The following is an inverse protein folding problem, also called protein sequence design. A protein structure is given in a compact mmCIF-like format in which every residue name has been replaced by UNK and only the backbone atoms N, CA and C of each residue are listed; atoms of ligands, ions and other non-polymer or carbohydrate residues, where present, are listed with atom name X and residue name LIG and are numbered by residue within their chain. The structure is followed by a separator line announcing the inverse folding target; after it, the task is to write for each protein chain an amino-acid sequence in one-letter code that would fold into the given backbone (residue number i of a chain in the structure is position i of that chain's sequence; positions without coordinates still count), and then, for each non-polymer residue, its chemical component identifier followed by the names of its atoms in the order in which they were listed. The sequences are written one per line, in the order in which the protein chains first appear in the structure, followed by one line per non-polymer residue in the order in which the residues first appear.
data_IF_610125351035
#
_entry.id   IF_610125351035
#
_cell.length_a   1.000
_cell.length_b   1.000
_cell.length_c   1.000
_cell.angle_alpha   90.00
_cell.angle_beta   90.00
_cell.angle_gamma   90.00
#
_symmetry.space_group_name_H-M   'P 1'
#
loop_
_entity.id
_entity.type
_entity.pdbx_description
1 polymer ?
#
# COMPACT_ATOMS: atom_id res chain seq x y z
N UNK A 1 -17.55 15.69 10.73
CA UNK A 1 -16.99 13.63 10.77
C UNK A 1 -18.33 12.76 9.83
N UNK A 2 -19.46 13.48 9.72
CA UNK A 2 -20.14 12.45 8.81
C UNK A 2 -19.57 12.60 6.77
N UNK A 3 -19.23 13.32 6.69
CA UNK A 3 -18.39 13.99 4.93
C UNK A 3 -17.10 13.07 4.67
N UNK A 4 -16.61 13.17 6.11
CA UNK A 4 -15.44 12.10 5.85
C UNK A 4 -15.73 10.67 6.09
N UNK A 5 -16.59 10.10 6.77
CA UNK A 5 -17.13 8.49 6.89
C UNK A 5 -17.54 8.26 5.51
N UNK A 6 -18.54 9.63 4.20
CA UNK A 6 -18.85 9.04 3.48
C UNK A 6 -18.08 8.95 2.14
N UNK A 7 -17.26 10.09 2.03
CA UNK A 7 -15.79 10.02 1.57
C UNK A 7 -14.87 8.39 1.43
N UNK A 8 -14.41 8.17 2.34
CA UNK A 8 -14.15 7.05 2.50
C UNK A 8 -14.45 5.77 2.22
N UNK A 9 -15.80 5.54 2.80
CA UNK A 9 -16.68 4.05 1.77
C UNK A 9 -16.75 4.58 0.29
N UNK A 10 -16.81 5.97 0.16
CA UNK A 10 -16.96 6.06 -1.43
C UNK A 10 -15.87 5.55 -2.26
N UNK A 11 -14.86 5.80 -1.82
CA UNK A 11 -13.19 5.87 -2.34
C UNK A 11 -13.04 4.40 -2.35
N UNK A 12 -13.37 3.68 -1.12
CA UNK A 12 -13.44 1.91 -1.03
C UNK A 12 -14.21 1.65 -1.92
N UNK A 13 -15.43 2.09 -2.02
CA UNK A 13 -16.50 1.25 -3.24
C UNK A 13 -15.50 1.27 -4.66
N UNK A 14 -14.99 2.40 -4.91
CA UNK A 14 -14.22 2.57 -6.22
C UNK A 14 -13.65 1.65 -6.43
N UNK A 15 -12.13 1.54 -5.32
CA UNK A 15 -11.15 0.50 -5.31
C UNK A 15 -11.95 -1.17 -5.67
N UNK A 16 -12.92 -1.44 -5.12
CA UNK A 16 -13.55 -2.39 -5.42
C UNK A 16 -14.31 -2.68 -6.66
N UNK A 17 -14.88 -1.11 -7.10
CA UNK A 17 -15.42 -1.65 -8.74
C UNK A 17 -13.92 -1.91 -9.81
N UNK A 18 -13.13 -0.94 -9.14
CA UNK A 18 -12.32 -0.72 -10.42
C UNK A 18 -11.48 -2.61 -10.30
N UNK A 19 -11.27 -2.82 -8.83
CA UNK A 19 -11.09 -4.53 -8.71
C UNK A 19 -11.91 -5.24 -9.86
N UNK A 20 -12.77 -5.17 -9.36
CA UNK A 20 -13.93 -6.03 -10.19
C UNK A 20 -13.95 -5.86 -11.87
N UNK A 21 -13.48 -4.91 -12.15
CA UNK A 21 -13.26 -4.41 -13.48
C UNK A 21 -12.29 -4.51 -14.01
N UNK A 22 -11.12 -4.88 -13.28
CA UNK A 22 -9.91 -5.29 -13.53
C UNK A 22 -9.68 -7.09 -13.69
N UNK A 23 -10.32 -7.42 -12.88
CA UNK A 23 -10.60 -9.42 -13.00
C UNK A 23 -11.37 -9.27 -14.24
N UNK A 24 -10.42 -9.64 -15.35
CA UNK A 24 -11.16 -9.86 -16.64
C UNK A 24 -12.12 -11.60 -16.68
N UNK A 25 -13.01 -11.27 -17.45
CA UNK A 25 -13.52 -12.35 -17.82
C UNK A 25 -13.42 -13.67 -18.00
N UNK A 26 -12.10 -13.44 -18.21
CA UNK A 26 -10.95 -14.31 -18.85
C UNK A 26 -10.48 -15.51 -17.69
N UNK A 27 -10.35 -15.45 -16.56
CA UNK A 27 -10.38 -16.22 -15.09
C UNK A 27 -11.29 -16.30 -14.26
N UNK A 28 -11.76 -17.70 -14.64
CA UNK A 28 -12.79 -18.28 -13.73
C UNK A 28 -12.99 -18.14 -12.64
N UNK A 29 -12.01 -17.89 -11.96
CA UNK A 29 -12.09 -17.05 -10.49
C UNK A 29 -13.37 -16.60 -9.35
N UNK A 30 -14.55 -16.64 -10.18
CA UNK A 30 -15.44 -16.61 -9.22
C UNK A 30 -15.39 -16.35 -7.66
N UNK A 31 -14.64 -17.32 -6.92
CA UNK A 31 -14.15 -17.35 -5.48
C UNK A 31 -13.88 -15.95 -5.30
N UNK A 32 -13.01 -15.38 -5.75
CA UNK A 32 -12.25 -14.13 -5.74
C UNK A 32 -12.96 -13.05 -5.90
N UNK A 33 -13.83 -12.85 -6.78
CA UNK A 33 -14.78 -11.70 -6.40
C UNK A 33 -15.90 -11.67 -5.64
N UNK A 34 -16.23 -13.13 -5.18
CA UNK A 34 -17.16 -13.46 -4.31
C UNK A 34 -16.25 -13.07 -2.99
N UNK A 35 -15.38 -13.29 -2.30
CA UNK A 35 -14.82 -12.86 -1.48
C UNK A 35 -14.81 -10.71 -1.44
N UNK A 36 -14.09 -10.59 -2.35
CA UNK A 36 -13.93 -9.24 -2.59
C UNK A 36 -15.45 -8.27 -2.17
N UNK A 37 -16.62 -9.05 -2.81
CA UNK A 37 -17.54 -8.31 -2.63
C UNK A 37 -18.30 -8.72 -0.96
N UNK A 38 -18.49 -9.79 -0.79
CA UNK A 38 -18.22 -10.03 1.16
C UNK A 38 -17.87 -9.49 2.05
N UNK A 39 -16.41 -9.96 1.90
CA UNK A 39 -15.53 -8.50 3.02
C UNK A 39 -15.89 -7.32 2.80
N UNK A 40 -15.99 -6.14 1.31
CA UNK A 40 -16.81 -4.88 1.31
C UNK A 40 -18.21 -4.84 2.18
N UNK A 41 -18.76 -5.89 2.15
CA UNK A 41 -20.37 -5.78 2.15
C UNK A 41 -20.51 -5.73 3.87
N UNK A 42 -19.43 -7.11 4.32
CA UNK A 42 -19.16 -7.56 5.76
C UNK A 42 -18.62 -5.41 6.23
N UNK A 43 -17.55 -4.85 5.90
CA UNK A 43 -17.19 -3.98 6.49
C UNK A 43 -18.20 -3.13 6.28
N UNK A 44 -19.17 -2.12 4.99
CA UNK A 44 -19.30 -1.25 4.83
C UNK A 44 -20.92 -1.00 5.86
N UNK A 45 -21.38 -2.56 6.09
CA UNK A 45 -22.64 -2.82 7.10
C UNK A 45 -21.68 -2.57 8.37
N UNK A 46 -20.51 -2.87 9.14
CA UNK A 46 -20.17 -2.90 10.69
C UNK A 46 -19.65 -0.97 10.90
N UNK A 47 -19.32 -0.62 9.78
CA UNK A 47 -19.02 0.84 9.59
C UNK A 47 -20.31 2.02 9.98
N UNK A 48 -21.49 1.27 9.24
CA UNK A 48 -22.52 1.61 9.37
C UNK A 48 -22.80 1.50 10.64
N UNK A 49 -23.12 0.35 11.04
CA UNK A 49 -23.66 0.32 12.87
C UNK A 49 -22.69 1.07 13.31
N UNK A 50 -21.40 1.08 13.44
CA UNK A 50 -20.74 1.74 14.27
C UNK A 50 -20.98 3.48 14.00
N UNK A 51 -20.87 3.70 12.89
CA UNK A 51 -21.40 5.18 12.89
C UNK A 51 -22.39 5.70 13.47
N UNK A 52 -23.26 4.32 13.18
CA UNK A 52 -24.83 4.67 14.05
C UNK A 52 -24.80 5.13 15.67
N UNK A 53 -23.99 4.07 15.88
CA UNK A 53 -23.41 4.06 17.48
C UNK A 53 -23.33 5.31 17.73
N UNK A 54 -22.55 6.30 16.84
CA UNK A 54 -21.25 7.24 17.71
C UNK A 54 -22.09 8.47 17.31
N UNK A 55 -23.64 8.76 16.54
CA UNK A 55 -24.44 9.61 16.25
C UNK A 55 -25.65 9.17 17.64
N UNK A 56 -25.72 8.24 17.88
CA UNK A 56 -27.03 8.26 18.94
C UNK A 56 -26.16 8.22 20.15
N UNK A 57 -25.12 8.39 20.32
CA UNK A 57 -24.65 8.09 21.68
C UNK A 57 -25.13 8.83 22.73
N UNK A 58 -25.48 10.13 22.60
CA UNK A 58 -26.70 10.69 23.78
C UNK A 58 -28.05 11.00 23.57
N UNK A 59 -28.73 9.88 22.47
CA UNK A 59 -30.55 10.09 21.73
C UNK A 59 -30.36 10.89 20.98
N UNK A 60 -31.86 11.08 20.86
CA UNK A 60 -32.31 11.60 19.45
C UNK A 60 -31.62 12.97 19.25
N UNK A 61 -31.22 13.64 18.37
CA UNK A 61 -31.06 15.03 18.36
C UNK A 61 -32.44 15.88 18.73
N UNK A 62 -33.24 15.72 18.50
CA UNK A 62 -34.54 16.14 18.62
C UNK A 62 -34.44 16.56 19.65
N UNK A 63 -33.61 16.98 21.02
CA UNK A 63 -34.07 17.32 22.41
C UNK A 63 -32.69 18.36 22.48
N UNK A 64 -32.09 18.94 21.84
CA UNK A 64 -30.99 20.12 21.39
C UNK A 64 -31.15 21.19 21.90
N UNK A 65 -32.60 21.84 22.20
CA UNK A 65 -32.97 23.04 22.86
C UNK A 65 -33.35 22.80 24.42
N UNK A 66 -33.19 21.88 24.85
CA UNK A 66 -34.01 21.46 26.12
C UNK A 66 -32.48 21.57 26.97
N UNK A 67 -32.31 22.29 28.21
CA UNK A 67 -30.98 22.32 29.47
C UNK A 67 -31.31 20.87 30.37
N UNK A 68 -31.44 20.07 29.81
CA UNK A 68 -31.60 18.86 30.54
C UNK A 68 -30.44 18.17 30.82
N UNK A 69 -29.86 18.08 32.30
CA UNK A 69 -28.94 17.42 32.69
C UNK A 69 -28.64 16.10 33.19
N UNK A 70 -29.86 15.57 32.52
CA UNK A 70 -29.86 14.43 32.35
C UNK A 70 -29.69 13.07 30.86
N UNK A 71 -28.56 13.91 30.10
CA UNK A 71 -28.22 13.06 29.31
C UNK A 71 -27.32 11.70 29.38
N UNK A 72 -27.48 11.03 29.69
CA UNK A 72 -26.94 9.79 29.98
C UNK A 72 -25.99 9.39 28.78
N UNK A 73 -25.24 9.51 28.33
CA UNK A 73 -23.86 9.92 26.87
C UNK A 73 -22.95 8.57 27.98
N UNK A 74 -22.86 8.11 26.57
CA UNK A 74 -21.44 6.51 26.68
C UNK A 74 -20.12 6.62 27.43
N UNK A 75 -19.84 6.20 28.97
CA UNK A 75 -18.74 6.92 28.93
C UNK A 75 -17.40 6.61 28.55
N UNK A 76 -16.45 7.55 28.59
CA UNK A 76 -15.25 7.78 27.99
C UNK A 76 -14.86 6.40 27.58
N UNK A 77 -14.31 5.53 28.35
CA UNK A 77 -13.86 4.01 27.99
C UNK A 77 -14.61 3.44 26.91
N UNK A 78 -15.59 3.53 27.33
CA UNK A 78 -16.66 2.96 25.74
C UNK A 78 -16.33 3.73 24.69
N UNK A 79 -16.33 4.61 24.67
CA UNK A 79 -16.12 5.88 23.16
C UNK A 79 -14.41 5.24 22.87
N UNK A 80 -14.10 5.21 23.62
CA UNK A 80 -12.13 5.12 22.96
C UNK A 80 -11.89 3.24 22.58
N UNK A 81 -12.74 1.95 23.07
CA UNK A 81 -13.41 1.53 22.25
C UNK A 81 -14.26 1.13 21.27
N UNK A 82 -15.21 2.10 21.03
CA UNK A 82 -15.73 2.15 19.57
C UNK A 82 -15.13 2.75 18.83
N UNK A 83 -14.01 3.66 18.99
CA UNK A 83 -13.03 4.00 18.40
C UNK A 83 -12.01 3.34 17.63
N UNK A 84 -11.47 2.57 18.36
CA UNK A 84 -10.61 1.50 18.07
C UNK A 84 -10.71 0.41 17.03
N UNK A 85 -11.79 0.01 17.63
CA UNK A 85 -12.66 -1.54 16.55
C UNK A 85 -12.46 -0.55 14.92
N UNK A 86 -13.48 0.26 14.77
CA UNK A 86 -13.39 0.61 13.42
C UNK A 86 -11.96 0.69 12.42
N UNK A 87 -11.23 1.08 13.35
CA UNK A 87 -9.65 1.35 12.61
C UNK A 87 -8.56 0.14 12.50
N UNK A 88 -8.95 -0.75 13.42
CA UNK A 88 -8.31 -2.69 13.16
C UNK A 88 -9.45 -3.27 12.14
N UNK A 89 -10.68 -2.84 11.69
CA UNK A 89 -11.54 -3.54 10.17
C UNK A 89 -10.98 -2.67 9.24
N UNK A 90 -10.67 -1.46 9.30
CA UNK A 90 -10.11 -0.66 8.12
C UNK A 90 -8.39 -1.51 7.53
N UNK A 91 -7.89 -1.63 8.88
CA UNK A 91 -6.27 -2.66 8.60
C UNK A 91 -6.36 -3.72 7.86
N UNK A 92 -7.59 -4.60 8.31
CA UNK A 92 -7.88 -6.28 7.99
C UNK A 92 -8.56 -6.05 6.60
N UNK A 93 -9.42 -4.91 6.20
CA UNK A 93 -9.53 -4.72 4.33
C UNK A 93 -8.16 -4.27 3.81
N UNK A 94 -7.06 -3.30 4.27
CA UNK A 94 -6.00 -2.99 3.52
C UNK A 94 -5.54 -4.17 2.88
N UNK A 95 -5.11 -5.10 4.17
CA UNK A 95 -4.40 -6.15 4.19
C UNK A 95 -5.35 -7.35 3.04
N UNK A 96 -6.64 -7.40 3.19
CA UNK A 96 -7.22 -8.08 2.43
C UNK A 96 -7.14 -7.80 0.83
N UNK A 97 -7.41 -6.24 0.46
CA UNK A 97 -7.41 -5.64 -0.62
C UNK A 97 -5.68 -5.55 -1.30
N UNK A 98 -4.76 -5.82 -0.35
CA UNK A 98 -3.30 -6.01 -0.98
C UNK A 98 -3.14 -7.52 -1.12
N UNK A 99 -3.75 -8.38 -0.65
CA UNK A 99 -3.55 -10.02 -0.81
C UNK A 99 -4.15 -10.16 -2.78
N UNK A 100 -5.28 -10.03 -2.03
CA UNK A 100 -5.99 -10.04 -4.25
C UNK A 100 -5.29 -9.58 -5.21
N UNK A 101 -4.66 -8.48 -5.30
CA UNK A 101 -4.03 -7.99 -7.01
C UNK A 101 -2.75 -9.14 -6.70
N UNK A 102 -2.14 -8.98 -5.55
CA UNK A 102 -0.52 -9.71 -5.01
C UNK A 102 -1.01 -11.39 -5.96
N UNK A 103 -2.09 -11.88 -6.02
CA UNK A 103 -2.70 -13.28 -6.50
C UNK A 103 -2.46 -13.06 -7.24
N UNK A 104 -3.59 -12.46 -8.22
CA UNK A 104 -3.86 -12.24 -9.48
C UNK A 104 -2.56 -11.73 -10.33
N UNK A 105 -1.53 -11.18 -10.15
CA UNK A 105 -0.17 -10.81 -10.52
C UNK A 105 0.55 -12.00 -10.71
N UNK A 106 0.79 -12.63 -9.16
CA UNK A 106 1.30 -13.96 -9.17
C UNK A 106 0.60 -14.85 -10.53
N UNK A 107 -0.43 -15.24 -10.98
CA UNK A 107 -0.61 -15.98 -11.76
C UNK A 107 -0.75 -15.33 -12.92
N UNK A 108 -0.56 -13.87 -13.58
CA UNK A 108 -0.34 -13.03 -14.86
C UNK A 108 0.46 -13.51 -15.52
N UNK A 109 0.65 -13.68 -16.72
CA UNK A 109 1.47 -13.74 -18.04
C UNK A 109 2.65 -12.76 -18.06
N UNK A 110 2.68 -11.23 -17.19
CA UNK A 110 3.75 -10.74 -17.09
C UNK A 110 5.01 -10.92 -16.98
N UNK A 111 6.07 -10.24 -17.79
CA UNK A 111 7.74 -10.60 -17.85
C UNK A 111 8.19 -10.24 -15.96
N UNK A 112 8.90 -10.74 -15.59
CA UNK A 112 9.46 -10.97 -14.63
C UNK A 112 9.95 -9.69 -13.86
N UNK A 113 10.42 -8.58 -14.32
CA UNK A 113 10.80 -7.45 -14.05
C UNK A 113 9.59 -6.77 -13.59
N UNK A 114 8.40 -6.82 -14.32
CA UNK A 114 6.96 -5.78 -13.94
C UNK A 114 6.59 -6.58 -13.35
N UNK A 115 6.43 -7.68 -13.04
CA UNK A 115 6.05 -8.61 -11.82
C UNK A 115 6.22 -8.04 -10.08
N UNK A 116 7.34 -8.32 -10.54
CA UNK A 116 8.49 -7.49 -9.07
C UNK A 116 7.99 -6.02 -8.90
N UNK A 117 8.41 -5.17 -10.21
CA UNK A 117 7.76 -3.47 -9.86
C UNK A 117 5.97 -3.34 -9.14
N UNK A 118 5.11 -4.46 -9.76
CA UNK A 118 4.13 -4.71 -9.10
C UNK A 118 3.72 -5.11 -7.85
N UNK A 119 4.15 -5.83 -7.47
CA UNK A 119 4.22 -6.68 -6.32
C UNK A 119 4.62 -5.46 -5.53
N UNK A 120 6.29 -4.71 -5.36
CA UNK A 120 6.60 -3.85 -4.71
C UNK A 120 5.78 -2.86 -3.95
N UNK A 121 4.78 -1.89 -4.95
CA UNK A 121 3.81 -0.79 -5.36
C UNK A 121 2.97 -1.31 -4.08
N UNK A 122 2.46 -2.77 -4.38
CA UNK A 122 2.01 -3.15 -3.44
C UNK A 122 1.73 -3.45 -1.90
N UNK A 123 3.07 -3.65 -2.46
CA UNK A 123 4.05 -3.74 -0.22
C UNK A 123 3.66 -2.76 -0.10
N UNK A 124 4.18 -1.76 -0.42
CA UNK A 124 4.30 -0.27 0.28
C UNK A 124 3.30 0.11 0.65
N UNK A 125 1.98 -0.26 -0.04
CA UNK A 125 0.54 0.22 0.21
C UNK A 125 0.40 -0.39 1.73
N UNK A 126 0.82 -2.11 2.19
CA UNK A 126 0.65 -2.70 2.93
C UNK A 126 0.97 -1.99 4.56
N UNK A 127 2.78 -1.86 3.72
CA UNK A 127 3.51 -1.18 4.85
C UNK A 127 2.77 0.02 5.55
N UNK A 128 2.50 0.64 4.33
CA UNK A 128 1.48 2.14 4.95
C UNK A 128 0.73 1.95 6.28
N UNK A 129 -0.46 0.87 5.67
CA UNK A 129 -1.53 0.08 6.89
C UNK A 129 -0.79 -0.42 8.34
N UNK A 130 0.34 -1.14 8.15
CA UNK A 130 0.84 -1.69 9.05
C UNK A 130 1.35 -0.25 10.04
N UNK A 131 2.09 0.28 9.41
CA UNK A 131 2.97 1.58 10.14
C UNK A 131 1.51 2.39 11.03
N UNK A 132 0.31 2.76 10.11
CA UNK A 132 -0.75 3.11 11.27
C UNK A 132 -1.47 2.99 12.05
N UNK A 133 -1.58 1.54 12.12
CA UNK A 133 -2.11 0.66 13.44
C UNK A 133 -0.67 0.58 13.99
N UNK A 134 0.38 0.66 14.21
CA UNK A 134 1.36 0.72 14.91
C UNK A 134 1.60 1.89 16.21
N UNK A 135 1.27 2.61 15.17
CA UNK A 135 1.11 4.62 16.03
C UNK A 135 0.17 4.50 17.02
N UNK A 136 -1.20 3.68 17.34
CA UNK A 136 -1.64 3.84 18.07
C UNK A 136 -1.26 3.19 19.39
N UNK A 137 -0.83 2.24 19.66
CA UNK A 137 -0.45 1.82 21.25
C UNK A 137 1.33 2.44 21.39
N UNK A 138 1.43 3.16 20.22
CA UNK A 138 2.77 4.17 20.33
C UNK A 138 2.27 5.56 21.39
N UNK A 139 1.68 5.67 20.68
CA UNK A 139 0.65 7.11 21.28
C UNK A 139 0.30 6.82 22.80
N UNK A 140 -0.66 5.61 22.81
CA UNK A 140 -0.99 5.01 24.49
C UNK A 140 0.18 5.53 25.45
N UNK A 141 1.69 4.96 24.85
CA UNK A 141 2.91 4.58 25.87
C UNK A 141 3.21 5.78 25.60
N UNK A 142 3.32 6.83 25.09
CA UNK A 142 3.64 8.72 25.33
C UNK A 142 2.53 9.14 25.14
N UNK A 143 2.42 9.72 26.57
CA UNK A 143 1.26 10.60 26.51
C UNK A 143 1.59 12.46 25.73
N UNK A 144 1.04 12.02 23.91
CA UNK A 144 1.77 12.96 22.99
C UNK A 144 0.71 13.39 22.92
N UNK A 145 0.16 14.98 23.22
CA UNK A 145 -0.77 15.73 23.21
C UNK A 145 -0.83 16.28 21.56
N UNK A 146 -1.88 15.46 20.86
CA UNK A 146 -2.17 15.69 19.36
C UNK A 146 -3.37 16.50 19.43
N UNK A 147 -3.28 17.62 19.14
CA UNK A 147 -4.56 18.31 19.15
C UNK A 147 -5.06 17.60 17.86
N UNK A 148 -6.73 17.91 18.02
CA UNK A 148 -7.87 17.48 17.64
C UNK A 148 -7.91 17.48 16.23
N UNK A 149 -7.49 18.95 15.46
CA UNK A 149 -7.50 18.92 14.27
C UNK A 149 -6.18 18.74 12.92
N UNK A 150 -5.17 17.84 14.01
CA UNK A 150 -4.12 17.44 13.52
C UNK A 150 -3.75 15.84 12.68
N UNK A 151 -4.71 15.15 14.08
CA UNK A 151 -4.77 13.82 13.92
C UNK A 151 -4.82 12.80 12.93
N UNK A 152 -5.73 13.27 11.97
CA UNK A 152 -5.98 12.90 10.21
C UNK A 152 -4.82 13.02 9.59
N UNK A 153 -4.14 14.58 9.35
CA UNK A 153 -3.45 14.90 8.21
C UNK A 153 -1.77 14.12 9.08
N UNK A 154 -1.32 14.80 10.12
CA UNK A 154 0.12 13.84 10.42
C UNK A 154 0.34 12.61 10.16
N UNK A 155 -0.56 11.50 10.64
CA UNK A 155 -0.48 9.83 10.04
C UNK A 155 -0.04 10.25 8.41
N UNK A 156 -1.09 10.77 7.50
CA UNK A 156 -0.96 10.77 6.26
C UNK A 156 0.27 11.11 5.82
N UNK A 157 0.50 12.39 6.39
CA UNK A 157 1.58 13.45 5.87
C UNK A 157 3.31 12.20 6.19
N UNK A 158 3.38 11.37 7.53
CA UNK A 158 4.42 11.02 7.93
C UNK A 158 4.28 9.39 7.27
N UNK A 159 3.14 9.06 6.41
CA UNK A 159 3.46 7.66 6.14
C UNK A 159 3.63 8.09 4.28
N UNK A 160 3.35 8.96 3.55
CA UNK A 160 3.46 9.57 2.11
C UNK A 160 4.95 9.61 2.44
N UNK A 161 5.26 10.73 3.21
CA UNK A 161 7.02 11.16 2.94
C UNK A 161 7.95 9.68 3.33
N UNK A 162 7.57 8.83 4.22
CA UNK A 162 8.11 7.44 4.48
C UNK A 162 8.22 6.34 3.53
N UNK A 163 6.92 6.71 2.94
CA UNK A 163 6.76 5.98 1.32
C UNK A 163 7.28 6.47 0.04
N UNK A 164 7.55 7.59 0.11
CA UNK A 164 8.53 8.32 -1.06
C UNK A 164 9.95 8.31 -1.10
N UNK A 165 10.17 8.28 0.60
CA UNK A 165 11.73 8.39 0.67
C UNK A 165 12.10 6.53 0.39
N UNK A 166 11.54 5.64 1.08
CA UNK A 166 11.57 4.36 0.36
C UNK A 166 11.40 4.01 -0.83
N UNK A 167 10.13 4.51 -1.34
CA UNK A 167 10.26 4.46 -3.12
C UNK A 167 11.48 4.89 -4.00
N UNK A 168 12.30 6.21 -3.67
CA UNK A 168 13.24 6.88 -4.21
C UNK A 168 14.54 6.04 -3.84
N UNK A 169 14.77 5.71 -2.64
CA UNK A 169 15.34 4.74 -2.53
C UNK A 169 15.90 3.36 -3.24
N UNK A 170 14.36 2.80 -3.14
CA UNK A 170 14.16 1.39 -3.99
C UNK A 170 14.91 1.81 -5.30
N UNK A 171 14.24 2.54 -5.71
CA UNK A 171 14.21 3.02 -7.57
C UNK A 171 15.75 3.51 -7.47
N UNK A 172 16.20 3.87 -6.73
CA UNK A 172 18.00 4.65 -7.03
C UNK A 172 18.62 3.56 -6.68
N UNK A 173 18.42 2.14 -5.97
CA UNK A 173 19.06 0.99 -5.73
C UNK A 173 19.12 0.56 -7.29
N UNK A 174 17.95 0.38 -8.10
CA UNK A 174 17.52 -0.27 -9.01
C UNK A 174 18.35 0.14 -10.35
N UNK A 175 18.46 1.35 -9.97
CA UNK A 175 18.99 2.11 -11.16
C UNK A 175 20.39 1.84 -11.51
N UNK A 176 21.24 1.70 -9.94
CA UNK A 176 22.45 1.44 -10.04
C UNK A 176 22.77 0.53 -9.91
N UNK A 177 22.17 -0.76 -9.70
CA UNK A 177 22.16 -2.26 -10.31
C UNK A 177 22.33 -2.44 -11.65
N UNK A 178 21.42 -1.71 -12.78
CA UNK A 178 20.60 -1.34 -13.81
C UNK A 178 22.43 -0.89 -14.55
N UNK A 179 22.79 -0.01 -14.27
CA UNK A 179 23.97 1.13 -14.57
C UNK A 179 25.12 -0.03 -14.45
N UNK A 180 25.84 -0.45 -13.44
CA UNK A 180 26.41 -1.23 -12.83
C UNK A 180 26.74 -2.13 -14.02
N UNK A 181 25.36 -2.98 -14.59
CA UNK A 181 25.65 -4.32 -15.27
C UNK A 181 25.95 -3.55 -17.00
N UNK A 182 25.46 -2.16 -17.44
CA UNK A 182 25.49 -1.68 -18.40
C UNK A 182 26.78 -1.74 -18.69
N UNK A 183 27.64 -1.00 -16.92
CA UNK A 183 29.33 -0.27 -17.68
C UNK A 183 30.22 -1.56 -17.33
N UNK A 184 29.62 -3.11 -17.16
CA UNK A 184 30.17 -3.80 -16.73
C UNK A 184 30.35 -4.78 -18.80
N UNK A 185 29.19 -4.71 -19.17
CA UNK A 185 28.87 -4.56 -20.86
C UNK A 185 29.80 -4.24 -21.43
N UNK A 186 30.00 -2.86 -21.31
CA UNK A 186 30.80 -2.05 -22.16
C UNK A 186 32.01 -2.60 -22.08
N UNK A 187 32.87 -2.13 -20.38
CA UNK A 187 33.95 -2.80 -20.51
C UNK A 187 34.36 -4.07 -21.11
N UNK A 188 33.74 -5.40 -20.85
CA UNK A 188 33.77 -6.41 -21.10
C UNK A 188 33.82 -6.85 -22.92
N UNK A 189 32.69 -5.30 -23.80
CA UNK A 189 33.16 -5.65 -24.77
C UNK A 189 34.64 -5.01 -25.63
N UNK A 190 35.16 -3.56 -24.65
CA UNK A 190 36.23 -2.94 -25.18
C UNK A 190 37.73 -4.06 -24.53
N UNK A 191 37.25 -4.88 -24.01
CA UNK A 191 38.33 -5.57 -23.72
C UNK A 191 38.66 -6.91 -24.47
N UNK A 192 37.09 -7.49 -25.10
CA UNK A 192 37.20 -8.32 -26.22
C UNK A 192 37.72 -7.33 -27.47
N UNK A 193 37.23 -6.47 -28.06
CA UNK A 193 37.92 -5.85 -29.12
C UNK A 193 39.92 -5.86 -29.10
N UNK A 194 40.21 -5.06 -27.68
CA UNK A 194 41.37 -4.84 -27.42
C UNK A 194 42.36 -6.26 -27.41
N UNK A 195 41.67 -7.43 -27.24
CA UNK A 195 42.23 -8.57 -27.53
C UNK A 195 42.44 -8.92 -28.79
N UNK A 196 41.30 -9.25 -29.67
CA UNK A 196 41.10 -9.40 -31.38
C UNK A 196 42.12 -8.77 -31.90
N UNK A 197 42.24 -7.32 -31.66
CA UNK A 197 43.70 -6.30 -32.43
C UNK A 197 45.28 -7.03 -32.15
N UNK A 198 45.35 -7.76 -30.68
CA UNK A 198 46.72 -8.25 -30.20
C UNK A 198 47.48 -9.57 -30.93
N UNK A 199 45.76 -10.33 -31.65
CA UNK A 199 46.19 -11.70 -32.25
C UNK A 199 46.50 -11.48 -33.21
N UNK A 200 46.24 -10.47 -34.26
CA UNK A 200 46.27 -10.06 -35.96
C UNK A 200 47.78 -9.48 -35.81
N UNK A 201 48.39 -8.87 -34.65
CA UNK A 201 49.67 -8.26 -34.69
C UNK A 201 50.97 -9.51 -34.26
N UNK A 202 50.89 -10.61 -33.84
CA UNK A 202 51.48 -11.78 -33.62
C UNK A 202 51.74 -12.51 -34.51
N UNK A 203 50.19 -12.46 -35.78
CA UNK A 203 50.93 -13.24 -36.86
C UNK A 203 51.36 -12.78 -37.95
N UNK A 204 51.20 -12.08 -38.01
CA UNK A 204 52.20 -10.60 -38.89
C UNK A 204 53.47 -11.13 -38.32
N UNK A 205 54.16 -11.19 -37.63
CA UNK A 205 55.89 -11.88 -36.81
C UNK A 205 56.00 -13.40 -37.44
N UNK A 206 55.40 -13.98 -37.82
CA UNK A 206 55.26 -16.03 -38.00
C UNK A 206 55.39 -15.95 -39.33
N UNK A 207 56.02 -14.89 -40.49
CA UNK A 207 56.81 -15.52 -41.67
C UNK A 207 58.27 -15.90 -41.54
N UNK A 208 57.83 -17.55 -41.75
CA UNK A 208 59.49 -18.34 -41.82
C UNK A 208 60.20 -17.77 -43.13
N UNK A 209 61.38 -17.37 -43.00
CA UNK A 209 62.19 -17.38 -44.27
C UNK A 209 62.64 -18.89 -44.37
N UNK A 210 62.21 -18.85 -45.26
CA UNK A 210 62.47 -20.03 -46.29
C UNK A 210 63.67 -19.53 -47.66
N UNK A 211 64.71 -20.69 -47.31
CA UNK A 211 65.67 -20.83 -48.45
C UNK A 211 65.25 -20.59 -49.87
#
# INVERSE_FOLDING_TARGET
MIPYILGEVFVRAAYAVFYLSLIPLELNLRWQRHTIIAAFAIYATLQTVFAFIIVFQCGLPANLNTTNTHVVCLSNRAMTTIYTIPYYLDAILDWLMMLVPIRVVCKSTMTKPTKISVIFILMLGGLASVLAVLIIPLSYRENVDWNEADQSMGIIVDIFLYSADLSNKVVGDLRLEQNMKYVHAIYKSEKMAARSLQYDGDDSKRSPQSF
#
